data_IF_739110248041
#
_entry.id   IF_739110248041
#
_cell.length_a   1.000
_cell.length_b   1.000
_cell.length_c   1.000
_cell.angle_alpha   90.00
_cell.angle_beta   90.00
_cell.angle_gamma   90.00
#
_symmetry.space_group_name_H-M   'P 1'
#
loop_
_entity.id
_entity.type
_entity.pdbx_description
1 polymer ?
#
# COMPACT_ATOMS: atom_id res chain seq x y z
N UNK A 1 3.48 -11.32 8.57
CA UNK A 1 3.57 -10.68 9.45
C UNK A 1 3.18 -11.95 10.95
N UNK A 2 1.59 -12.19 10.35
CA UNK A 2 0.81 -13.25 11.39
C UNK A 2 0.35 -14.32 10.99
N UNK A 3 0.71 -14.57 9.32
CA UNK A 3 0.21 -15.40 8.61
C UNK A 3 -1.61 -15.97 9.10
N UNK A 4 -2.10 -16.80 8.84
CA UNK A 4 -3.67 -17.01 8.60
C UNK A 4 -4.13 -16.18 9.69
N UNK A 5 -4.01 -16.52 10.87
CA UNK A 5 -4.88 -15.48 12.26
C UNK A 5 -5.05 -13.70 11.66
N UNK A 6 -3.89 -13.09 11.16
CA UNK A 6 -3.73 -12.21 10.68
C UNK A 6 -4.71 -12.07 9.56
N UNK A 7 -5.32 -12.44 8.56
CA UNK A 7 -6.29 -12.54 7.82
C UNK A 7 -7.48 -11.61 7.79
N UNK A 8 -8.23 -12.34 8.97
CA UNK A 8 -9.29 -12.00 8.91
C UNK A 8 -9.25 -10.30 10.14
N UNK A 9 -8.44 -10.35 10.81
CA UNK A 9 -8.16 -9.21 11.29
C UNK A 9 -7.56 -7.99 10.79
N UNK A 10 -6.80 -8.26 9.55
CA UNK A 10 -6.44 -7.24 8.67
C UNK A 10 -7.30 -6.82 7.59
N UNK A 11 -8.68 -7.52 7.57
CA UNK A 11 -9.70 -7.27 6.43
C UNK A 11 -10.36 -6.39 7.39
N UNK A 12 -11.02 -6.95 8.43
CA UNK A 12 -11.78 -5.34 9.23
C UNK A 12 -10.99 -4.67 8.95
N UNK A 13 -9.72 -4.50 9.60
CA UNK A 13 -8.93 -3.22 9.63
C UNK A 13 -8.85 -2.26 8.34
N UNK A 14 -9.28 -3.04 7.15
CA UNK A 14 -8.77 -2.64 5.72
C UNK A 14 -10.83 -1.94 5.11
N UNK A 15 -11.55 -2.91 6.01
CA UNK A 15 -13.03 -2.38 5.42
C UNK A 15 -13.23 -1.38 6.48
N UNK A 16 -12.70 -0.73 7.77
CA UNK A 16 -13.10 0.28 8.78
C UNK A 16 -11.79 0.87 7.64
N UNK A 17 -10.83 1.27 7.50
CA UNK A 17 -10.23 2.71 6.17
C UNK A 17 -11.17 2.97 5.18
N UNK A 18 -11.90 1.72 4.06
CA UNK A 18 -12.65 1.93 3.23
C UNK A 18 -13.91 2.61 3.27
N UNK A 19 -14.53 2.46 4.07
CA UNK A 19 -15.72 3.28 4.66
C UNK A 19 -15.37 4.41 5.81
N UNK A 20 -14.28 4.38 6.09
CA UNK A 20 -13.55 5.93 6.92
C UNK A 20 -13.01 7.35 5.38
N UNK A 21 -12.44 7.91 6.25
CA UNK A 21 -11.58 9.27 5.70
C UNK A 21 -10.12 8.35 5.07
N UNK A 22 -9.46 7.41 5.92
CA UNK A 22 -7.84 6.92 5.84
C UNK A 22 -8.08 6.42 4.16
N UNK A 23 -9.30 5.79 3.68
CA UNK A 23 -9.18 5.11 2.16
C UNK A 23 -7.89 4.21 2.42
N UNK A 24 -7.00 4.42 0.99
CA UNK A 24 -6.08 3.45 0.93
C UNK A 24 -4.48 3.26 2.09
N UNK A 25 -4.34 4.20 2.34
CA UNK A 25 -3.63 4.66 2.75
C UNK A 25 -3.51 4.42 4.37
N UNK A 26 -4.92 4.50 4.60
CA UNK A 26 -5.44 3.87 5.81
C UNK A 26 -5.75 1.86 5.35
N UNK A 27 -5.94 1.36 4.71
CA UNK A 27 -5.90 0.16 4.14
C UNK A 27 -4.24 -0.38 4.25
N UNK A 28 -3.75 -0.08 4.26
CA UNK A 28 -1.88 -0.17 4.12
C UNK A 28 -1.59 -0.03 6.01
N UNK A 29 -1.81 0.82 6.43
CA UNK A 29 -1.65 0.42 7.87
C UNK A 29 -2.27 -0.12 8.83
N UNK A 30 -3.42 -0.53 8.25
CA UNK A 30 -4.15 -1.60 8.85
C UNK A 30 -3.71 -2.87 8.65
N UNK A 31 -3.28 -3.55 7.70
CA UNK A 31 -2.49 -4.56 7.06
C UNK A 31 -1.02 -4.56 8.16
N UNK A 32 -0.23 -3.71 8.31
CA UNK A 32 0.72 -3.89 9.07
C UNK A 32 0.32 -4.18 11.03
N UNK A 33 -0.81 -2.80 11.42
CA UNK A 33 -1.33 -2.79 12.34
C UNK A 33 -2.01 -4.53 12.83
N UNK A 34 -2.62 -5.08 12.32
CA UNK A 34 -3.53 -6.39 12.54
C UNK A 34 -2.11 -7.76 12.81
N UNK A 35 -1.10 -7.15 11.24
CA UNK A 35 -0.07 -8.24 11.89
C UNK A 35 0.53 -8.54 13.46
N UNK A 36 0.87 -7.09 13.84
CA UNK A 36 1.79 -6.66 14.98
C UNK A 36 0.76 -7.13 15.81
N UNK A 37 -0.87 -6.82 16.04
CA UNK A 37 -1.61 -7.08 17.11
C UNK A 37 -1.98 -8.46 17.11
N UNK A 38 -1.71 -9.24 15.93
CA UNK A 38 -1.88 -10.57 16.34
C UNK A 38 -0.53 -11.80 16.90
N UNK A 39 0.46 -10.57 16.83
CA UNK A 39 1.30 -11.02 17.03
C UNK A 39 1.66 -10.81 18.30
N UNK A 40 1.27 -9.57 19.05
CA UNK A 40 1.27 -9.53 20.36
C UNK A 40 0.31 -10.68 20.85
N UNK A 41 -0.78 -10.98 20.90
CA UNK A 41 -1.84 -11.71 20.89
C UNK A 41 -1.55 -13.17 21.18
N UNK A 42 -0.27 -13.41 20.45
CA UNK A 42 0.40 -14.68 20.39
C UNK A 42 1.15 -15.18 21.14
N UNK A 43 1.94 -13.93 21.77
CA UNK A 43 2.69 -13.73 22.82
C UNK A 43 2.22 -13.65 24.16
N UNK A 44 1.38 -12.95 24.19
CA UNK A 44 0.04 -13.00 25.83
C UNK A 44 -0.21 -14.30 25.81
N UNK A 45 -0.86 -14.89 25.05
CA UNK A 45 -1.53 -16.20 24.64
C UNK A 45 -0.71 -17.75 24.99
N UNK A 46 0.95 -17.11 24.91
CA UNK A 46 1.93 -18.40 24.45
C UNK A 46 1.74 -18.97 26.24
N UNK A 47 1.43 -17.73 27.13
CA UNK A 47 1.59 -18.65 28.21
C UNK A 47 0.22 -19.41 29.16
N UNK A 48 -0.68 -19.80 28.30
CA UNK A 48 -2.33 -20.16 28.42
C UNK A 48 -1.86 -21.63 28.51
N UNK A 49 -2.93 -22.63 29.33
CA UNK A 49 -3.26 -23.94 29.59
C UNK A 49 -3.32 -24.56 27.91
N UNK A 50 -2.85 -25.79 27.77
CA UNK A 50 -2.82 -26.48 26.53
C UNK A 50 -3.92 -27.31 26.42
N UNK A 51 -5.10 -27.05 27.53
CA UNK A 51 -6.16 -27.47 27.38
C UNK A 51 -7.11 -26.13 26.37
N UNK A 52 -6.76 -25.26 25.90
CA UNK A 52 -7.14 -23.93 25.55
C UNK A 52 -6.48 -23.94 24.36
N UNK A 53 -5.79 -24.33 24.17
CA UNK A 53 -4.63 -24.51 22.64
C UNK A 53 -5.61 -24.19 21.50
N UNK A 54 -6.68 -25.06 21.65
CA UNK A 54 -7.37 -25.35 20.08
C UNK A 54 -8.58 -23.94 20.00
N UNK A 55 -8.46 -23.34 21.39
CA UNK A 55 -9.28 -22.29 21.35
C UNK A 55 -8.76 -20.56 20.74
N UNK A 56 -7.32 -20.66 20.80
CA UNK A 56 -6.35 -19.48 20.49
C UNK A 56 -6.55 -19.00 19.14
N UNK A 57 -6.54 -19.79 18.01
CA UNK A 57 -6.50 -19.27 16.56
C UNK A 57 -7.95 -19.61 16.24
N UNK A 58 -9.17 -19.98 17.07
CA UNK A 58 -10.52 -19.95 16.60
C UNK A 58 -11.03 -18.99 17.22
N UNK A 59 -10.66 -18.47 18.13
CA UNK A 59 -11.40 -17.73 18.65
C UNK A 59 -10.84 -16.42 19.30
N UNK A 60 -9.59 -16.80 19.74
CA UNK A 60 -8.94 -15.78 20.76
C UNK A 60 -8.27 -14.65 19.77
N UNK A 61 -7.44 -15.30 18.92
CA UNK A 61 -6.91 -14.02 17.49
C UNK A 61 -8.10 -13.33 17.05
N UNK A 62 -9.21 -13.81 16.50
CA UNK A 62 -9.71 -13.32 16.21
C UNK A 62 -10.89 -12.48 16.34
N UNK A 63 -11.40 -12.72 18.08
CA UNK A 63 -12.08 -11.58 18.33
C UNK A 63 -11.40 -10.60 19.07
N UNK A 64 -10.02 -10.92 19.49
CA UNK A 64 -9.25 -9.91 20.53
C UNK A 64 -8.79 -9.02 19.10
N UNK A 65 -8.32 -9.87 18.36
CA UNK A 65 -7.23 -9.22 17.33
C UNK A 65 -8.26 -7.84 16.63
N UNK A 66 -9.31 -8.73 16.27
CA UNK A 66 -10.59 -7.81 15.46
C UNK A 66 -11.04 -6.69 16.17
N UNK A 67 -11.72 -6.89 17.45
CA UNK A 67 -11.70 -5.70 18.49
C UNK A 67 -10.83 -4.64 18.33
N UNK A 68 -9.28 -5.49 19.09
CA UNK A 68 -7.92 -4.22 19.41
C UNK A 68 -8.24 -3.30 18.09
N UNK A 69 -8.09 -3.94 17.29
CA UNK A 69 -7.59 -3.47 15.86
C UNK A 69 -8.69 -2.20 15.21
N UNK A 70 -10.13 -2.67 15.37
CA UNK A 70 -10.84 -1.96 15.14
C UNK A 70 -10.87 -0.75 15.97
N UNK A 71 -10.62 -0.72 17.58
CA UNK A 71 -10.61 0.13 18.31
C UNK A 71 -9.12 1.36 18.08
N UNK A 72 -7.74 0.79 17.22
CA UNK A 72 -6.85 1.59 17.04
C UNK A 72 -7.52 1.88 15.31
N UNK A 73 -7.92 1.54 14.77
CA UNK A 73 -8.17 2.15 13.41
C UNK A 73 -8.95 3.31 13.79
N UNK A 74 -10.60 3.29 14.29
CA UNK A 74 -11.66 3.93 14.48
C UNK A 74 -10.50 5.63 15.19
N UNK A 75 -10.27 5.25 16.22
CA UNK A 75 -9.87 6.07 17.24
C UNK A 75 -8.36 7.05 16.92
N UNK A 76 -7.35 6.14 16.69
CA UNK A 76 -6.22 6.48 16.33
C UNK A 76 -5.33 6.65 15.24
N UNK A 77 -5.86 5.52 13.92
CA UNK A 77 -5.48 5.67 12.59
C UNK A 77 -6.21 6.32 11.90
N UNK A 78 -7.33 5.84 11.91
CA UNK A 78 -8.65 6.88 10.99
C UNK A 78 -7.98 8.37 11.05
N UNK A 79 -8.51 9.23 12.23
CA UNK A 79 -7.77 10.90 12.74
C UNK A 79 -6.76 11.26 11.85
N UNK A 80 -5.47 10.86 11.91
CA UNK A 80 -4.23 11.41 10.89
C UNK A 80 -4.24 10.84 10.15
N UNK A 81 -4.50 9.53 9.41
CA UNK A 81 -4.47 9.21 7.83
C UNK A 81 -5.51 9.99 7.28
N UNK A 82 -6.80 9.69 7.86
CA UNK A 82 -7.79 10.67 7.34
C UNK A 82 -7.46 11.80 6.68
N UNK A 83 -7.18 12.78 7.35
CA UNK A 83 -6.51 14.08 7.23
C UNK A 83 -5.41 14.35 5.77
N UNK A 84 -4.14 13.27 6.46
CA UNK A 84 -3.24 13.37 5.29
C UNK A 84 -4.23 12.82 3.55
N UNK A 85 -5.09 11.84 3.67
CA UNK A 85 -5.70 11.58 2.65
C UNK A 85 -6.70 12.67 1.89
N UNK A 86 -7.00 13.82 3.21
CA UNK A 86 -7.97 14.61 2.53
C UNK A 86 -6.93 15.53 2.00
N UNK A 87 -5.68 15.36 2.52
CA UNK A 87 -4.71 16.74 2.24
C UNK A 87 -4.59 16.54 0.27
N UNK A 88 -4.00 15.04 0.27
CA UNK A 88 -3.20 14.71 -0.94
C UNK A 88 -4.32 14.69 -1.75
N UNK A 89 -5.84 14.80 -1.48
CA UNK A 89 -6.67 14.61 -2.58
C UNK A 89 -7.37 16.21 -3.00
N UNK A 90 -7.09 17.16 -2.16
CA UNK A 90 -7.60 18.38 -2.02
C UNK A 90 -6.11 18.90 -3.11
N UNK A 91 -5.03 18.43 -2.36
CA UNK A 91 -3.53 19.06 -3.95
C UNK A 91 -4.01 18.53 -5.18
N UNK A 92 -4.22 17.17 -5.01
CA UNK A 92 -4.30 16.53 -6.59
C UNK A 92 -5.41 17.36 -7.23
N UNK A 93 -6.76 17.56 -6.68
CA UNK A 93 -7.69 17.92 -7.11
C UNK A 93 -7.56 19.46 -7.28
N UNK A 94 -6.69 20.09 -6.84
CA UNK A 94 -6.08 21.32 -7.62
C UNK A 94 -5.30 21.68 -8.43
N UNK A 95 -4.78 20.48 -9.30
CA UNK A 95 -3.45 20.37 -10.06
C UNK A 95 -4.17 20.99 -11.12
N UNK A 96 -3.93 21.57 -12.29
CA UNK A 96 -4.33 21.69 -13.71
C UNK A 96 -3.00 22.22 -14.26
N UNK A 97 -3.02 21.83 -16.05
CA UNK A 97 -2.26 22.38 -16.53
C UNK A 97 -1.24 22.13 -17.00
N UNK A 98 -0.27 22.64 -16.24
CA UNK A 98 1.19 23.15 -15.82
C UNK A 98 1.74 21.85 -14.68
N UNK A 99 0.79 22.44 -13.56
CA UNK A 99 1.35 21.82 -12.41
C UNK A 99 0.60 20.16 -12.79
N UNK A 100 0.11 19.63 -13.19
CA UNK A 100 -0.24 18.20 -13.43
C UNK A 100 0.75 17.96 -14.40
N UNK A 101 1.16 18.19 -15.48
CA UNK A 101 2.23 17.81 -15.93
C UNK A 101 3.85 17.37 -15.41
N UNK A 102 4.10 18.68 -14.80
CA UNK A 102 4.92 18.58 -13.76
C UNK A 102 5.23 17.34 -12.89
N UNK A 103 4.00 17.27 -12.05
CA UNK A 103 3.30 15.78 -11.41
C UNK A 103 4.05 14.93 -11.76
N UNK A 104 3.25 15.00 -13.11
CA UNK A 104 3.06 13.12 -14.17
C UNK A 104 4.79 13.29 -14.81
N UNK A 105 5.10 14.06 -14.48
CA UNK A 105 6.95 13.64 -15.23
C UNK A 105 7.52 13.87 -14.13
N UNK A 106 7.68 13.91 -12.74
CA UNK A 106 8.22 13.42 -11.29
C UNK A 106 7.94 12.12 -11.41
N UNK A 107 6.65 11.61 -11.14
CA UNK A 107 6.25 10.71 -11.09
C UNK A 107 6.47 9.11 -12.17
N UNK A 108 6.08 9.83 -13.43
CA UNK A 108 6.99 9.00 -13.96
C UNK A 108 8.80 9.18 -14.64
N UNK A 109 8.97 10.02 -13.83
CA UNK A 109 10.61 9.93 -13.47
C UNK A 109 11.38 8.96 -12.71
N UNK A 110 10.75 9.11 -11.72
CA UNK A 110 10.79 8.02 -9.99
C UNK A 110 10.34 6.87 -10.66
N UNK A 111 9.68 6.40 -11.68
CA UNK A 111 9.14 4.99 -12.13
C UNK A 111 10.48 4.73 -12.61
N UNK A 112 11.04 5.55 -14.07
CA UNK A 112 12.08 4.92 -14.58
C UNK A 112 13.57 4.90 -14.15
N UNK A 113 14.03 5.86 -13.22
CA UNK A 113 15.17 6.45 -12.10
C UNK A 113 15.36 4.94 -11.38
N UNK A 114 14.79 4.27 -10.70
CA UNK A 114 14.62 3.14 -10.27
C UNK A 114 13.80 1.57 -10.16
N UNK A 115 14.29 1.53 -11.24
CA UNK A 115 13.05 0.02 -11.65
C UNK A 115 13.14 -0.98 -10.62
N UNK A 116 11.94 -1.28 -9.58
CA UNK A 116 11.43 -2.09 -8.90
C UNK A 116 12.73 -1.38 -7.63
N UNK A 117 13.04 -0.57 -7.04
CA UNK A 117 13.43 -0.11 -5.79
C UNK A 117 12.36 0.92 -5.37
N UNK A 118 13.01 1.77 -3.95
CA UNK A 118 12.13 2.15 -2.77
C UNK A 118 11.18 3.58 -3.48
N UNK A 119 11.88 4.02 -4.78
CA UNK A 119 11.35 5.40 -5.08
C UNK A 119 9.96 4.63 -6.25
N UNK A 120 10.18 4.00 -7.15
CA UNK A 120 9.42 3.21 -8.08
C UNK A 120 7.87 2.44 -6.93
N UNK A 121 8.40 1.97 -6.07
CA UNK A 121 7.04 1.96 -5.56
C UNK A 121 6.78 2.61 -4.58
N UNK A 122 7.00 4.11 -3.90
CA UNK A 122 6.94 4.75 -3.89
C UNK A 122 5.93 5.83 -4.73
N UNK A 123 6.29 6.14 -5.74
CA UNK A 123 5.40 6.60 -7.10
C UNK A 123 3.99 5.72 -7.37
N UNK A 124 4.29 4.44 -7.18
CA UNK A 124 3.06 3.21 -7.22
C UNK A 124 2.08 3.17 -6.34
N UNK A 125 2.81 3.59 -4.98
CA UNK A 125 1.41 3.42 -4.09
C UNK A 125 0.95 5.33 -4.17
N UNK A 126 1.61 6.08 -4.25
CA UNK A 126 0.59 7.02 -4.70
C UNK A 126 -0.30 7.24 -5.45
N UNK A 127 0.35 6.94 -6.68
CA UNK A 127 -0.40 6.40 -7.95
C UNK A 127 -1.93 5.61 -7.78
N UNK A 128 -1.80 4.66 -6.74
CA UNK A 128 -2.60 3.71 -6.53
C UNK A 128 -3.68 4.28 -4.85
N UNK A 129 -3.47 5.21 -4.35
CA UNK A 129 -3.70 5.92 -3.10
C UNK A 129 -4.60 6.98 -4.35
N UNK A 130 -4.12 7.44 -5.85
CA UNK A 130 -4.52 8.60 -6.65
C UNK A 130 -5.99 8.18 -7.10
N UNK A 131 -5.92 6.79 -7.52
CA UNK A 131 -7.13 5.76 -8.24
C UNK A 131 -8.05 5.92 -6.83
N UNK A 132 -8.08 5.48 -5.89
CA UNK A 132 -8.98 4.91 -4.98
C UNK A 132 -9.22 6.52 -4.51
N UNK A 133 -8.98 8.05 -4.79
CA UNK A 133 -9.66 9.08 -4.88
C UNK A 133 -10.61 9.78 -6.24
N UNK A 134 -10.64 8.78 -6.91
CA UNK A 134 -10.95 8.82 -8.10
C UNK A 134 -10.30 9.77 -9.68
N UNK A 135 -8.67 10.07 -9.15
CA UNK A 135 -8.04 10.53 -10.22
C UNK A 135 -7.29 9.71 -10.67
N UNK A 136 -7.19 9.10 -11.97
CA UNK A 136 -6.76 8.22 -12.81
C UNK A 136 -5.62 8.78 -13.30
N UNK A 137 -5.33 10.24 -13.67
CA UNK A 137 -4.07 10.53 -14.39
C UNK A 137 -3.09 10.36 -14.15
N UNK A 138 -3.21 10.72 -12.79
CA UNK A 138 -1.53 10.42 -11.92
C UNK A 138 -1.33 9.10 -12.31
N UNK A 139 -2.11 8.18 -11.89
CA UNK A 139 -1.76 6.55 -12.22
C UNK A 139 -1.25 6.17 -13.71
N UNK A 140 -1.60 6.82 -14.38
CA UNK A 140 -1.40 6.87 -16.08
C UNK A 140 -0.11 7.18 -16.54
N UNK A 141 0.26 8.48 -15.68
CA UNK A 141 1.41 9.48 -15.91
C UNK A 141 3.36 7.84 -15.15
N UNK A 142 1.96 7.48 -13.72
CA UNK A 142 3.52 6.31 -13.19
C UNK A 142 3.66 5.32 -14.10
N UNK A 143 2.29 4.52 -14.75
CA UNK A 143 2.17 3.46 -15.92
C UNK A 143 3.00 3.48 -16.97
N UNK A 144 2.65 4.96 -17.49
CA UNK A 144 3.77 5.20 -18.64
C UNK A 144 4.96 5.49 -18.24
N UNK A 145 5.19 6.20 -17.44
CA UNK A 145 6.79 5.96 -16.34
C UNK A 145 7.69 4.73 -16.94
N UNK A 146 6.85 3.58 -16.11
CA UNK A 146 6.81 2.46 -16.26
C UNK A 146 7.62 1.52 -17.13
N UNK A 147 6.87 1.79 -18.21
CA UNK A 147 7.00 1.71 -19.75
C UNK A 147 8.24 1.90 -20.68
N UNK A 148 8.38 3.13 -20.20
CA UNK A 148 9.66 4.02 -20.61
C UNK A 148 10.80 2.83 -20.98
N UNK A 149 11.49 2.57 -19.74
CA UNK A 149 12.74 1.83 -19.51
C UNK A 149 12.82 0.78 -20.53
N UNK A 150 12.00 -0.52 -20.30
CA UNK A 150 12.26 -1.44 -21.08
C UNK A 150 11.80 -1.52 -22.38
N UNK A 151 11.11 -0.63 -23.19
CA UNK A 151 10.99 -0.13 -24.25
C UNK A 151 11.98 0.59 -24.75
N UNK A 152 12.90 1.56 -23.80
CA UNK A 152 13.81 2.04 -24.49
C UNK A 152 15.00 0.98 -24.95
N UNK A 153 15.21 0.31 -24.03
CA UNK A 153 16.21 -1.23 -23.38
C UNK A 153 16.25 -1.99 -25.21
N UNK A 154 14.84 -2.36 -25.31
CA UNK A 154 14.33 -2.82 -26.50
C UNK A 154 14.99 -2.69 -27.92
N UNK A 155 14.32 -1.20 -28.11
CA UNK A 155 15.01 -0.37 -29.13
C UNK A 155 16.62 -0.32 -28.88
N UNK A 156 17.06 -0.05 -27.95
CA UNK A 156 18.70 -0.43 -27.46
C UNK A 156 19.28 -1.57 -28.56
N UNK A 157 18.72 -2.87 -27.98
CA UNK A 157 19.14 -4.15 -28.39
C UNK A 157 19.20 -3.85 -29.67
N UNK A 158 18.00 -3.36 -30.41
CA UNK A 158 17.94 -3.66 -32.38
C UNK A 158 18.91 -2.77 -32.52
N UNK A 159 18.79 -1.31 -32.46
CA UNK A 159 20.02 -0.57 -32.81
C UNK A 159 21.34 -0.97 -32.71
N UNK A 160 21.58 -1.06 -31.46
CA UNK A 160 22.89 -1.08 -30.33
C UNK A 160 23.75 -3.00 -30.27
N UNK A 161 23.25 -3.67 -31.28
CA UNK A 161 23.14 -4.91 -31.46
C UNK A 161 24.71 -5.84 -31.07
N UNK A 162 25.44 -4.91 -31.39
CA UNK A 162 27.08 -5.43 -30.78
C UNK A 162 27.43 -4.99 -29.04
N UNK A 163 26.54 -4.44 -28.33
CA UNK A 163 26.60 -4.29 -26.93
C UNK A 163 25.95 -5.02 -26.05
N UNK A 164 25.18 -5.72 -26.55
CA UNK A 164 24.18 -6.66 -26.00
C UNK A 164 24.80 -8.13 -26.38
N UNK A 165 24.66 -8.91 -24.84
CA UNK A 165 24.48 -10.54 -25.57
C UNK A 165 23.30 -11.62 -26.02
N UNK A 166 23.99 -12.51 -26.87
CA UNK A 166 22.46 -12.74 -27.14
C UNK A 166 21.41 -13.53 -26.07
N UNK A 167 21.64 -13.75 -24.86
CA UNK A 167 20.89 -13.52 -23.51
C UNK A 167 20.11 -12.34 -23.57
N UNK A 168 20.50 -11.26 -23.72
CA UNK A 168 19.47 -9.82 -23.86
C UNK A 168 18.60 -9.63 -25.29
#
# INVERSE_FOLDING_TARGET
IADRPGLAVGFVGGAIAANGTSGFLGALVAGFLAGYVVLLLKKICSKMPESLEGMKPMLIYPVLGIFITGVIMTYVVEPPIGALNTLINNGLNGLNGASAILLGALLGGMMSVDMGGPVNKAAYVFGTASIAAGNYNIMAAVMVGGMVPPIAIAIATLVFKNKFTAEE
#
